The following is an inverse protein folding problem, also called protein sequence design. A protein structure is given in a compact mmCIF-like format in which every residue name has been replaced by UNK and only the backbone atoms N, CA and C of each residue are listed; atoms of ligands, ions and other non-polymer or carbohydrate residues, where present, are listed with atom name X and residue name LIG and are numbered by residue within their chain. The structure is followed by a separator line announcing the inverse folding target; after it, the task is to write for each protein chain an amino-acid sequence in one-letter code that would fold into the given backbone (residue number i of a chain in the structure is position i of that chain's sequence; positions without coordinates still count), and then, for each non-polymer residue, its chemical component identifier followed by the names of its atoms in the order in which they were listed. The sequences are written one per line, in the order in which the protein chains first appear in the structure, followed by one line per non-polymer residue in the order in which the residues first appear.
data_IF_449347518027
#
_entry.id   IF_449347518027
#
_cell.length_a   1.000
_cell.length_b   1.000
_cell.length_c   1.000
_cell.angle_alpha   90.00
_cell.angle_beta   90.00
_cell.angle_gamma   90.00
#
_symmetry.space_group_name_H-M   'P 1'
#
loop_
_entity.id
_entity.type
_entity.pdbx_description
1 polymer ?
#
# COMPACT_ATOMS: atom_id res chain seq x y z
N UNK A 1 4.76 -3.38 -13.16
CA UNK A 1 4.09 -2.95 -11.89
C UNK A 1 2.61 -2.35 -11.76
N UNK A 2 1.90 -3.14 -10.80
CA UNK A 2 0.32 -2.54 -11.26
C UNK A 2 -0.39 -2.15 -9.60
N UNK A 3 -1.10 -1.51 -9.65
CA UNK A 3 -1.48 -0.64 -7.93
C UNK A 3 -3.03 -1.19 -8.31
N UNK A 4 -3.37 -2.22 -6.96
CA UNK A 4 -4.92 -1.73 -6.95
C UNK A 4 -5.18 -1.56 -5.42
N UNK A 5 -6.37 -0.87 -5.27
CA UNK A 5 -7.00 -0.54 -3.95
C UNK A 5 -7.51 -1.44 -3.46
N UNK A 6 -7.66 -2.00 -2.34
CA UNK A 6 -8.34 -3.03 -1.47
C UNK A 6 -9.49 -2.33 -0.59
N UNK A 7 -11.02 -2.56 -0.62
CA UNK A 7 -12.02 -1.91 -0.44
C UNK A 7 -12.67 -2.71 0.74
N UNK A 8 -12.16 -3.90 1.03
CA UNK A 8 -12.79 -5.04 1.70
C UNK A 8 -12.15 -4.89 3.22
N UNK A 9 -13.05 -5.02 3.96
CA UNK A 9 -12.64 -5.36 5.47
C UNK A 9 -12.00 -5.77 5.46
N UNK A 10 -10.65 -6.16 6.30
CA UNK A 10 -9.68 -7.49 6.97
C UNK A 10 -11.01 -8.04 7.73
N UNK A 11 -10.44 -9.78 7.11
CA UNK A 11 -11.08 -10.59 8.66
C UNK A 11 -10.82 -10.52 9.80
N UNK A 12 -9.55 -9.96 10.46
CA UNK A 12 -9.04 -9.21 11.37
C UNK A 12 -9.94 -8.32 12.51
N UNK A 13 -11.13 -7.39 11.67
CA UNK A 13 -11.74 -6.55 11.86
C UNK A 13 -11.35 -5.15 11.99
N UNK A 14 -12.71 -4.18 11.40
CA UNK A 14 -11.43 -2.73 11.57
C UNK A 14 -11.84 -2.38 10.00
N UNK A 15 -12.28 -1.63 9.78
CA UNK A 15 -11.76 0.10 8.56
C UNK A 15 -11.02 -0.37 7.60
N UNK A 16 -9.98 -1.47 7.71
CA UNK A 16 -8.96 -1.41 6.68
C UNK A 16 -9.22 -1.62 5.08
N UNK A 17 -8.41 -0.70 4.86
CA UNK A 17 -8.36 -0.43 3.37
C UNK A 17 -7.21 -0.90 2.89
N UNK A 18 -6.48 -1.07 1.87
CA UNK A 18 -5.01 -1.17 1.17
C UNK A 18 -5.10 -0.93 0.09
N UNK A 19 -3.83 -0.57 -0.17
CA UNK A 19 -2.61 -0.60 -1.76
C UNK A 19 -2.48 -2.28 -1.40
N UNK A 20 -2.83 -2.62 -3.02
CA UNK A 20 -1.59 -3.85 -3.41
C UNK A 20 -1.28 -3.27 -4.21
N UNK A 21 0.06 -3.45 -4.03
CA UNK A 21 1.25 -3.96 -5.27
C UNK A 21 1.15 -5.20 -5.80
N UNK A 22 1.46 -5.39 -7.25
CA UNK A 22 1.62 -6.30 -7.94
C UNK A 22 2.67 -5.99 -8.65
N UNK A 23 4.04 -7.30 -9.01
CA UNK A 23 5.09 -6.76 -9.85
C UNK A 23 5.28 -8.20 -10.17
N UNK A 24 5.15 -8.65 -11.46
CA UNK A 24 5.10 -9.52 -12.48
C UNK A 24 6.39 -9.34 -13.08
N UNK A 25 7.47 -10.35 -13.17
CA UNK A 25 8.30 -10.42 -13.59
C UNK A 25 9.03 -11.58 -14.93
N UNK A 26 8.09 -11.19 -16.04
CA UNK A 26 8.11 -12.65 -17.11
C UNK A 26 9.35 -13.15 -17.55
N UNK A 27 10.20 -12.45 -17.26
CA UNK A 27 11.91 -13.17 -17.52
C UNK A 27 12.57 -13.92 -16.75
N UNK A 28 11.66 -13.90 -15.57
CA UNK A 28 11.95 -14.88 -14.24
C UNK A 28 10.89 -15.29 -13.63
N UNK A 29 9.57 -15.36 -14.31
CA UNK A 29 8.18 -16.03 -14.13
C UNK A 29 8.10 -15.90 -12.93
N UNK A 30 8.15 -14.65 -11.77
CA UNK A 30 8.05 -14.33 -10.82
C UNK A 30 7.10 -13.47 -10.59
N UNK A 31 6.09 -13.80 -9.53
CA UNK A 31 5.28 -12.99 -8.90
C UNK A 31 5.22 -12.47 -7.57
N UNK A 32 5.79 -11.13 -7.88
CA UNK A 32 5.78 -10.37 -5.85
C UNK A 32 4.61 -9.60 -5.62
N UNK A 33 3.79 -9.89 -4.49
CA UNK A 33 2.84 -9.09 -4.42
C UNK A 33 3.51 -8.61 -2.73
N UNK A 34 2.66 -7.30 -2.85
CA UNK A 34 2.83 -6.79 -1.18
C UNK A 34 1.11 -5.59 -1.05
N UNK A 35 0.51 -5.72 -0.05
CA UNK A 35 -0.27 -5.55 0.55
C UNK A 35 0.07 -4.51 1.57
N UNK A 36 -0.24 -3.05 1.56
CA UNK A 36 -0.25 -1.91 2.71
C UNK A 36 -1.42 -1.95 3.25
N UNK A 37 -1.53 -2.07 4.37
CA UNK A 37 -2.94 -1.89 5.12
C UNK A 37 -2.90 0.10 5.64
N UNK A 38 -4.15 0.50 5.23
CA UNK A 38 -3.79 1.99 6.17
C UNK A 38 -5.44 2.17 6.75
N UNK A 39 -5.09 2.86 8.02
CA UNK A 39 -6.65 2.92 8.20
C UNK A 39 -6.61 4.65 8.34
N UNK A 40 -8.15 4.68 8.40
CA UNK A 40 -8.83 5.82 8.66
C UNK A 40 -9.50 6.13 9.95
N UNK A 41 -9.17 7.38 10.65
CA UNK A 41 -9.94 7.82 11.68
C UNK A 41 -11.80 8.23 11.16
N UNK A 42 -11.51 8.48 9.75
CA UNK A 42 -12.61 9.80 9.28
C UNK A 42 -13.62 8.76 8.34
N UNK A 43 -14.82 9.31 8.31
CA UNK A 43 -15.70 8.43 7.23
C UNK A 43 -15.41 9.55 5.80
N UNK A 44 -15.15 8.78 4.67
CA UNK A 44 -14.93 9.20 3.82
C UNK A 44 -16.47 8.82 2.76
N UNK A 45 -16.87 9.63 2.15
CA UNK A 45 -18.08 9.82 1.70
C UNK A 45 -17.99 9.46 0.13
N UNK A 46 -17.26 9.26 -0.40
CA UNK A 46 -16.94 8.64 -2.10
C UNK A 46 -15.79 7.60 -2.19
N UNK A 47 -16.22 6.90 -2.84
CA UNK A 47 -14.94 5.51 -3.16
C UNK A 47 -14.17 6.06 -4.11
N UNK A 48 -14.38 7.71 -4.91
CA UNK A 48 -13.07 7.99 -5.91
C UNK A 48 -12.19 8.80 -4.52
N UNK A 49 -12.61 9.40 -3.44
CA UNK A 49 -11.97 9.99 -2.50
C UNK A 49 -11.01 9.28 -1.57
N UNK A 50 -11.55 8.07 -1.11
CA UNK A 50 -11.23 6.78 -0.60
C UNK A 50 -9.83 6.14 -1.86
N UNK A 51 -9.76 6.13 -2.47
CA UNK A 51 -9.14 5.78 -3.21
C UNK A 51 -8.06 6.61 -3.95
N UNK A 52 -8.32 7.74 -3.63
CA UNK A 52 -7.10 8.80 -3.83
C UNK A 52 -6.29 9.00 -2.23
N UNK A 53 -7.50 9.00 -1.09
CA UNK A 53 -6.44 9.03 -0.16
C UNK A 53 -5.87 7.71 0.37
N UNK A 54 -6.45 6.72 0.45
CA UNK A 54 -5.72 5.32 0.26
C UNK A 54 -4.20 5.28 -0.71
N UNK A 55 -3.86 5.95 -1.73
CA UNK A 55 -3.35 5.91 -2.54
C UNK A 55 -1.86 7.05 -2.23
N UNK A 56 -2.72 8.77 -1.19
CA UNK A 56 -1.70 9.06 -1.02
C UNK A 56 -1.34 8.87 0.29
N UNK A 57 -1.63 8.01 1.36
CA UNK A 57 -1.11 7.45 2.67
C UNK A 57 -0.12 6.92 2.22
N UNK A 58 -0.23 5.78 1.40
CA UNK A 58 0.58 4.72 1.12
C UNK A 58 1.71 5.15 0.28
N UNK A 59 1.62 5.96 -0.06
CA UNK A 59 2.99 6.80 -0.77
C UNK A 59 3.69 7.42 0.52
N UNK A 60 3.19 8.17 1.32
CA UNK A 60 3.70 9.24 2.39
C UNK A 60 4.36 7.54 3.64
N UNK A 61 3.49 6.56 3.59
CA UNK A 61 4.27 5.24 4.01
C UNK A 61 5.69 4.84 3.89
N UNK A 62 5.42 4.52 2.07
CA UNK A 62 6.54 4.06 1.92
C UNK A 62 7.55 4.52 1.24
N UNK A 63 7.31 6.64 0.98
CA UNK A 63 8.65 7.00 1.04
C UNK A 63 9.14 6.61 2.74
N UNK A 64 8.74 6.98 3.47
CA UNK A 64 9.36 7.11 4.99
C UNK A 64 9.89 5.60 5.14
N UNK A 65 8.88 4.27 4.84
CA UNK A 65 9.99 3.35 4.80
C UNK A 65 11.29 2.82 4.07
N UNK A 66 11.24 3.49 2.59
CA UNK A 66 12.41 3.88 1.53
C UNK A 66 13.43 4.07 2.26
N UNK A 67 13.31 5.16 2.82
CA UNK A 67 14.29 6.17 3.25
C UNK A 67 15.13 5.47 4.22
N UNK A 68 14.27 5.32 5.81
CA UNK A 68 14.65 3.69 6.44
C UNK A 68 15.25 2.94 5.88
N UNK A 69 15.27 2.18 4.95
CA UNK A 69 15.85 0.97 4.43
C UNK A 69 17.14 1.33 3.61
N UNK A 70 16.89 2.54 2.98
CA UNK A 70 18.14 3.00 2.25
C UNK A 70 19.24 3.13 3.79
N UNK A 71 18.50 4.11 4.42
CA UNK A 71 19.80 4.28 5.83
C UNK A 71 20.24 3.08 5.92
N UNK A 72 19.35 2.10 6.19
CA UNK A 72 20.17 0.67 6.80
C UNK A 72 20.94 -0.21 6.30
N UNK A 73 20.93 0.15 4.50
CA UNK A 73 21.67 -0.51 3.52
C UNK A 73 22.97 0.29 3.50
N UNK A 74 22.79 1.66 3.65
CA UNK A 74 24.02 2.29 3.34
C UNK A 74 25.39 2.18 4.88
N UNK A 75 25.03 1.09 5.76
CA UNK A 75 25.58 1.33 7.06
C UNK A 75 25.82 2.32 7.42
N UNK A 76 25.06 3.18 7.91
CA UNK A 76 25.40 4.03 8.78
C UNK A 76 23.95 3.84 10.00
#
# INVERSE_FOLDING_TARGET
MEFATNHQPSEWGGNHYGLRINEHDEDLGLNNSAEIAIWFEEFIDSRSELNLEIRKRSLAFLKRAVAQLEEELSGK
#
